data_IF_186107144387
#
_entry.id   IF_186107144387
#
_cell.length_a   1.000
_cell.length_b   1.000
_cell.length_c   1.000
_cell.angle_alpha   90.00
_cell.angle_beta   90.00
_cell.angle_gamma   90.00
#
_symmetry.space_group_name_H-M   'P 1'
#
loop_
_entity.id
_entity.type
_entity.pdbx_description
1 polymer ?
#
# COMPACT_ATOMS: atom_id res chain seq x y z
N UNK A 1 2.11 -15.04 8.89
CA UNK A 1 2.79 -14.04 9.24
C UNK A 1 3.67 -13.38 8.01
N UNK A 2 3.03 -12.17 8.06
CA UNK A 2 3.88 -10.84 7.47
C UNK A 2 5.41 -11.05 8.23
N UNK A 3 6.19 -10.07 7.37
CA UNK A 3 7.48 -9.90 7.58
C UNK A 3 7.14 -8.91 8.71
N UNK A 4 6.32 -7.96 8.31
CA UNK A 4 6.33 -6.95 9.39
C UNK A 4 5.27 -7.41 10.71
N UNK A 5 4.57 -8.31 10.71
CA UNK A 5 3.81 -9.15 11.91
C UNK A 5 4.91 -9.90 12.63
N UNK A 6 6.15 -10.34 11.99
CA UNK A 6 7.08 -10.93 12.50
C UNK A 6 7.87 -10.40 13.34
N UNK A 7 8.33 -8.80 12.61
CA UNK A 7 9.24 -8.24 13.20
C UNK A 7 8.66 -7.45 14.74
N UNK A 8 7.21 -7.39 14.64
CA UNK A 8 6.60 -6.74 15.18
C UNK A 8 6.54 -7.40 16.60
N UNK A 9 6.72 -8.78 16.44
CA UNK A 9 6.78 -9.71 17.81
C UNK A 9 8.23 -9.49 18.36
N UNK A 10 9.13 -9.67 17.78
CA UNK A 10 10.69 -9.24 17.99
C UNK A 10 10.55 -8.10 19.01
N UNK A 11 10.01 -6.81 18.63
CA UNK A 11 9.59 -5.32 18.69
C UNK A 11 8.97 -5.53 19.93
N UNK A 12 7.85 -6.25 20.57
CA UNK A 12 7.50 -6.69 21.39
C UNK A 12 8.25 -6.96 22.69
N UNK A 13 8.98 -8.28 22.34
CA UNK A 13 9.83 -8.69 23.12
C UNK A 13 10.84 -7.69 23.45
N UNK A 14 11.16 -6.65 22.89
CA UNK A 14 12.49 -5.68 23.20
C UNK A 14 11.74 -4.58 23.59
N UNK A 15 10.37 -4.36 24.05
CA UNK A 15 9.96 -2.94 23.97
C UNK A 15 10.03 -2.66 25.80
N UNK A 16 10.67 -1.28 25.74
CA UNK A 16 11.38 -0.70 27.17
C UNK A 16 10.20 0.04 27.69
N UNK A 17 9.64 0.52 27.00
CA UNK A 17 8.32 1.37 27.46
C UNK A 17 7.07 0.84 27.03
N UNK A 18 5.88 1.51 27.89
CA UNK A 18 4.26 1.22 27.39
C UNK A 18 4.31 1.43 25.94
N UNK A 19 4.50 2.62 25.50
CA UNK A 19 4.14 3.05 23.95
C UNK A 19 4.93 2.10 22.89
N UNK A 20 6.14 1.68 23.38
CA UNK A 20 6.89 0.67 22.46
C UNK A 20 5.60 -0.78 22.41
N UNK A 21 5.42 -0.77 23.51
CA UNK A 21 4.86 -2.41 23.78
C UNK A 21 3.03 -2.14 22.23
N UNK A 22 2.70 -0.69 22.80
CA UNK A 22 1.07 -0.43 22.16
C UNK A 22 1.67 -0.83 20.46
N UNK A 23 2.43 0.04 20.83
CA UNK A 23 2.97 0.08 18.99
C UNK A 23 3.15 -1.47 18.48
N UNK A 24 4.08 -1.99 19.11
CA UNK A 24 4.42 -3.66 18.47
C UNK A 24 3.26 -4.17 18.53
N UNK A 25 2.08 -4.19 19.78
CA UNK A 25 1.14 -4.76 19.67
C UNK A 25 -0.08 -4.83 18.06
N UNK A 26 0.06 -3.34 18.04
CA UNK A 26 -0.47 -2.94 17.07
C UNK A 26 -0.59 -3.37 15.44
N UNK A 27 0.98 -3.35 15.31
CA UNK A 27 1.98 -4.10 14.36
C UNK A 27 1.70 -5.27 14.10
N UNK A 28 1.93 -6.45 14.94
CA UNK A 28 1.65 -7.59 15.03
C UNK A 28 0.33 -8.21 14.65
N UNK A 29 -0.91 -7.39 15.31
CA UNK A 29 -2.08 -7.42 15.14
C UNK A 29 -2.24 -7.01 13.35
N UNK A 30 -1.26 -6.26 12.75
CA UNK A 30 -1.14 -6.74 10.93
C UNK A 30 -1.60 -5.29 10.49
N UNK A 31 -1.99 -4.09 11.30
CA UNK A 31 -2.50 -2.93 11.02
C UNK A 31 -1.38 -2.03 10.46
N UNK A 32 -0.54 -2.14 10.06
CA UNK A 32 0.61 -1.62 9.15
C UNK A 32 0.47 -2.55 8.15
N UNK A 33 0.57 -3.28 7.91
CA UNK A 33 0.47 -4.35 6.81
C UNK A 33 -0.45 -3.77 5.80
N UNK A 34 -1.85 -3.85 6.24
CA UNK A 34 -3.08 -2.97 5.73
C UNK A 34 -3.06 -1.98 5.42
N UNK A 35 -1.94 -1.19 6.13
CA UNK A 35 -1.53 0.47 5.57
C UNK A 35 -1.17 0.03 4.09
N UNK A 36 0.45 -0.56 4.30
CA UNK A 36 0.72 -0.97 2.76
C UNK A 36 0.47 -1.57 2.32
N UNK A 37 -0.33 -2.23 2.02
CA UNK A 37 -1.23 -3.22 0.81
C UNK A 37 -2.58 -2.25 0.31
N UNK A 38 -2.90 -1.59 0.98
CA UNK A 38 -3.57 -0.47 0.43
C UNK A 38 -2.89 0.77 -0.57
N UNK A 39 -1.83 1.31 0.10
CA UNK A 39 -0.80 1.99 -0.69
C UNK A 39 -0.40 1.20 -2.22
N UNK A 40 -0.10 -0.11 -1.81
CA UNK A 40 0.60 -1.10 -2.68
C UNK A 40 -0.89 -1.05 -3.69
N UNK A 41 -1.90 -0.96 -3.86
CA UNK A 41 -2.58 -1.33 -4.52
C UNK A 41 -2.78 -0.25 -5.34
N UNK A 42 -3.32 0.87 -4.69
CA UNK A 42 -3.50 2.51 -5.46
C UNK A 42 -2.04 2.74 -6.08
N UNK A 43 -0.77 2.75 -5.67
CA UNK A 43 0.05 2.76 -6.50
C UNK A 43 0.40 1.70 -8.01
N UNK A 44 0.34 0.41 -7.72
CA UNK A 44 -0.43 -0.38 -8.77
C UNK A 44 -1.47 0.05 -9.93
N UNK A 45 -2.20 0.45 -9.51
CA UNK A 45 -3.41 0.93 -9.92
C UNK A 45 -3.49 2.54 -10.68
N UNK A 46 -2.62 3.12 -10.37
CA UNK A 46 -2.55 4.51 -10.90
C UNK A 46 -1.14 4.20 -12.19
N UNK A 47 -0.07 3.36 -11.99
CA UNK A 47 0.85 2.77 -12.43
C UNK A 47 0.05 2.05 -13.70
N UNK A 48 -1.24 1.50 -13.76
CA UNK A 48 -1.63 0.97 -14.73
C UNK A 48 -2.17 1.76 -15.68
N UNK A 49 -2.87 2.56 -15.18
CA UNK A 49 -3.53 3.78 -15.92
C UNK A 49 -2.82 4.76 -16.48
N UNK A 50 -1.19 5.01 -16.05
CA UNK A 50 -0.38 5.85 -16.83
C UNK A 50 0.11 4.83 -18.38
N UNK A 51 0.25 3.42 -17.88
CA UNK A 51 1.01 2.60 -18.83
C UNK A 51 -0.05 2.95 -20.08
N UNK A 52 -1.64 2.34 -19.47
CA UNK A 52 -2.16 2.50 -20.40
C UNK A 52 -2.77 4.05 -21.52
N UNK A 53 -2.39 5.04 -20.63
CA UNK A 53 -2.03 6.46 -21.60
C UNK A 53 -1.18 6.45 -22.61
N UNK A 54 -0.04 5.71 -21.97
CA UNK A 54 1.21 5.61 -22.77
C UNK A 54 1.19 4.77 -24.18
N UNK A 55 0.81 3.49 -23.54
CA UNK A 55 0.35 2.69 -24.31
C UNK A 55 -0.80 2.87 -25.97
N UNK A 56 -1.83 3.65 -25.08
CA UNK A 56 -2.96 4.24 -26.07
C UNK A 56 -3.17 5.27 -26.67
N UNK A 57 -2.05 6.03 -26.28
CA UNK A 57 -2.19 7.43 -26.64
C UNK A 57 -2.59 8.27 -27.81
N UNK A 58 -2.06 7.50 -29.06
CA UNK A 58 -2.72 7.95 -30.37
C UNK A 58 -3.43 6.82 -31.28
N UNK A 59 -4.72 6.05 -30.57
CA UNK A 59 -5.42 5.10 -30.44
C UNK A 59 -6.86 5.83 -30.38
N UNK A 60 -7.68 6.52 -31.76
CA UNK A 60 -8.83 7.14 -31.53
C UNK A 60 -9.88 6.52 -31.11
N UNK A 61 -9.95 5.04 -30.56
CA UNK A 61 -11.05 4.83 -30.10
C UNK A 61 -10.58 3.98 -28.55
N UNK A 62 -10.02 4.68 -27.81
CA UNK A 62 -9.98 4.74 -26.77
C UNK A 62 -11.30 5.56 -25.74
N UNK A 63 -11.98 5.48 -25.47
CA UNK A 63 -12.95 6.56 -24.93
C UNK A 63 -12.61 7.14 -23.04
N UNK A 64 -12.18 8.78 -23.53
CA UNK A 64 -11.76 9.42 -22.26
C UNK A 64 -10.40 8.57 -21.50
N UNK A 65 -9.58 10.11 -21.08
CA UNK A 65 -8.11 9.82 -20.76
C UNK A 65 -8.15 9.09 -19.24
N UNK A 66 -7.41 7.63 -19.42
CA UNK A 66 -7.33 6.64 -18.15
C UNK A 66 -6.48 7.61 -17.17
N UNK A 67 -6.04 8.51 -17.07
CA UNK A 67 -5.83 9.54 -15.98
C UNK A 67 -6.69 10.17 -15.24
N UNK A 68 -7.82 10.82 -16.03
CA UNK A 68 -8.92 11.27 -15.44
C UNK A 68 -9.44 10.19 -13.87
N UNK A 69 -9.47 8.95 -14.04
CA UNK A 69 -10.36 8.37 -13.12
C UNK A 69 -8.78 8.21 -12.15
N UNK A 70 -8.07 8.49 -12.21
CA UNK A 70 -6.67 8.31 -10.81
C UNK A 70 -6.66 9.32 -9.90
N UNK A 71 -7.29 10.80 -10.17
CA UNK A 71 -7.36 11.55 -9.47
C UNK A 71 -8.60 11.65 -8.96
N UNK A 72 -9.94 11.22 -8.86
CA UNK A 72 -11.14 11.08 -7.89
C UNK A 72 -11.35 10.26 -7.00
#
# INVERSE_FOLDING_TARGET
VDLVETEALADLVNAETEAQRRFAVQNAEGVQSELYLDWRRRLIHARAMVEAEIDFADEDDVPGSAAETVWL
#
